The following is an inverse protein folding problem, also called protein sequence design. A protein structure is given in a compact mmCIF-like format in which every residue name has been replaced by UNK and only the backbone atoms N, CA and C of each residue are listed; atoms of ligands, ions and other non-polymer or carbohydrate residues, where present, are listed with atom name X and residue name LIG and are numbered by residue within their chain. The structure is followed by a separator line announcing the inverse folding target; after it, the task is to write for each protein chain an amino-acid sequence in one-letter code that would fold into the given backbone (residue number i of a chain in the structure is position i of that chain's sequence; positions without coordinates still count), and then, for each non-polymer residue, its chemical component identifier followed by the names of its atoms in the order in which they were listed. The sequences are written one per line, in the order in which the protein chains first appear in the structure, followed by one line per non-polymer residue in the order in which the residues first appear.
data_IF_057246327897
#
_entry.id   IF_057246327897
#
_cell.length_a   1.000
_cell.length_b   1.000
_cell.length_c   1.000
_cell.angle_alpha   90.00
_cell.angle_beta   90.00
_cell.angle_gamma   90.00
#
_symmetry.space_group_name_H-M   'P 1'
#
loop_
_entity.id
_entity.type
_entity.pdbx_description
1 polymer ?
#
# COMPACT_ATOMS: atom_id res chain seq x y z
N UNK A 1 -12.21 -17.31 51.66
CA UNK A 1 -11.17 -15.72 51.19
C UNK A 1 -10.90 -17.06 50.17
N UNK A 2 -9.87 -17.92 50.49
CA UNK A 2 -9.29 -18.58 49.23
C UNK A 2 -10.15 -19.11 48.55
N UNK A 3 -11.05 -19.92 48.61
CA UNK A 3 -12.33 -20.04 47.53
C UNK A 3 -12.47 -18.85 46.58
N UNK A 4 -13.00 -17.77 47.20
CA UNK A 4 -13.43 -17.17 46.32
C UNK A 4 -12.46 -16.56 45.50
N UNK A 5 -11.08 -16.53 45.74
CA UNK A 5 -9.92 -16.55 44.76
C UNK A 5 -9.75 -17.06 43.61
N UNK A 6 -9.67 -18.49 44.16
CA UNK A 6 -9.31 -19.56 43.62
C UNK A 6 -10.54 -19.66 42.15
N UNK A 7 -11.89 -19.54 42.45
CA UNK A 7 -12.94 -19.27 41.67
C UNK A 7 -13.12 -18.14 40.33
N UNK A 8 -12.55 -17.20 40.98
CA UNK A 8 -12.11 -15.93 40.32
C UNK A 8 -11.10 -16.25 39.46
N UNK A 9 -10.14 -16.52 39.86
CA UNK A 9 -8.37 -16.76 38.66
C UNK A 9 -9.19 -17.94 37.89
N UNK A 10 -9.94 -19.03 37.98
CA UNK A 10 -10.81 -20.21 36.97
C UNK A 10 -11.51 -19.33 36.34
N UNK A 11 -12.32 -18.24 36.36
CA UNK A 11 -13.19 -17.64 35.41
C UNK A 11 -12.39 -17.02 34.33
N UNK A 12 -11.30 -16.37 35.19
CA UNK A 12 -10.39 -15.40 34.32
C UNK A 12 -9.69 -16.36 33.08
N UNK A 13 -9.14 -17.67 34.07
CA UNK A 13 -8.59 -18.68 33.10
C UNK A 13 -9.52 -18.91 31.89
N UNK A 14 -10.83 -19.16 32.11
CA UNK A 14 -11.43 -19.51 31.15
C UNK A 14 -12.17 -18.58 30.20
N UNK A 15 -11.95 -17.55 30.83
CA UNK A 15 -12.56 -15.97 29.67
C UNK A 15 -10.69 -16.09 28.47
N UNK A 16 -9.63 -15.98 29.43
CA UNK A 16 -8.51 -16.16 28.39
C UNK A 16 -8.61 -17.27 27.47
N UNK A 17 -9.28 -18.48 27.87
CA UNK A 17 -8.82 -19.89 26.98
C UNK A 17 -9.84 -19.11 25.65
N UNK A 18 -11.39 -18.44 26.34
CA UNK A 18 -12.41 -18.58 25.32
C UNK A 18 -11.56 -16.96 23.97
N UNK A 19 -10.63 -16.01 24.45
CA UNK A 19 -10.52 -15.01 23.53
C UNK A 19 -9.36 -15.34 22.51
N UNK A 20 -8.75 -16.32 23.06
CA UNK A 20 -7.82 -17.48 22.48
C UNK A 20 -8.66 -18.17 21.12
N UNK A 21 -9.41 -19.11 21.62
CA UNK A 21 -9.98 -19.47 20.77
C UNK A 21 -10.84 -18.86 19.31
N UNK A 22 -11.37 -18.11 19.76
CA UNK A 22 -12.18 -16.79 18.95
C UNK A 22 -11.12 -15.72 17.90
N UNK A 23 -9.80 -15.74 18.75
CA UNK A 23 -8.94 -14.50 17.90
C UNK A 23 -8.37 -16.33 16.64
N UNK A 24 -8.22 -17.45 17.30
CA UNK A 24 -7.69 -18.25 16.10
C UNK A 24 -8.62 -18.50 14.82
N UNK A 25 -10.10 -18.74 15.28
CA UNK A 25 -10.76 -18.81 14.19
C UNK A 25 -11.14 -17.68 13.48
N UNK A 26 -10.96 -16.11 13.76
CA UNK A 26 -11.01 -14.53 13.46
C UNK A 26 -9.55 -14.96 12.11
N UNK A 27 -8.23 -15.43 12.86
CA UNK A 27 -7.57 -15.46 11.79
C UNK A 27 -7.35 -16.61 10.66
N UNK A 28 -8.25 -17.77 11.11
CA UNK A 28 -8.82 -18.54 9.78
C UNK A 28 -9.48 -17.60 8.84
N UNK A 29 -10.74 -17.18 9.74
CA UNK A 29 -11.89 -16.41 9.10
C UNK A 29 -11.23 -15.61 8.16
N UNK A 30 -10.37 -14.55 8.35
CA UNK A 30 -9.70 -13.35 7.49
C UNK A 30 -8.99 -13.97 6.51
N UNK A 31 -7.58 -15.52 6.57
CA UNK A 31 -7.14 -16.13 5.73
C UNK A 31 -8.40 -16.89 4.32
N UNK A 32 -9.26 -17.27 4.79
CA UNK A 32 -10.04 -17.87 4.46
C UNK A 32 -10.72 -16.77 3.28
N UNK A 33 -11.27 -16.01 3.58
CA UNK A 33 -12.02 -14.76 2.67
C UNK A 33 -10.90 -13.84 2.21
N UNK A 34 -9.69 -13.74 2.45
CA UNK A 34 -8.45 -13.66 1.92
C UNK A 34 -8.18 -14.13 0.49
N UNK A 35 -8.21 -15.79 0.83
CA UNK A 35 -8.61 -16.60 -0.58
C UNK A 35 -9.26 -17.03 -1.30
N UNK A 36 -10.28 -16.24 -0.97
CA UNK A 36 -11.83 -17.07 -1.39
C UNK A 36 -12.12 -15.08 -2.30
N UNK A 37 -11.66 -14.05 -1.97
CA UNK A 37 -11.83 -13.18 -2.54
C UNK A 37 -10.75 -12.90 -3.93
N UNK A 38 -9.92 -13.62 -3.73
CA UNK A 38 -9.19 -13.89 -5.33
C UNK A 38 -7.42 -13.28 -4.99
N UNK A 39 -7.64 -12.83 -3.81
CA UNK A 39 -6.10 -12.64 -3.62
C UNK A 39 -5.26 -13.40 -3.21
N UNK A 40 -4.53 -14.24 -4.13
CA UNK A 40 -3.74 -15.41 -3.99
C UNK A 40 -2.52 -14.54 -3.08
N UNK A 41 -2.07 -15.10 -2.09
CA UNK A 41 -0.94 -15.24 -1.04
C UNK A 41 -0.30 -14.14 -2.19
N UNK A 42 -0.43 -12.34 -0.53
CA UNK A 42 0.98 -11.53 -0.80
C UNK A 42 1.61 -12.37 -0.57
N UNK A 43 2.96 -12.76 -1.65
CA UNK A 43 4.25 -12.85 -1.83
C UNK A 43 4.40 -11.46 -1.25
N UNK A 44 5.46 -11.10 0.09
CA UNK A 44 5.82 -9.70 0.11
C UNK A 44 6.48 -8.96 -1.09
N UNK A 45 5.90 -9.30 -2.28
CA UNK A 45 5.79 -8.35 -3.50
C UNK A 45 4.61 -8.45 -4.21
N UNK A 46 3.99 -7.14 -4.64
CA UNK A 46 2.99 -7.44 -5.99
C UNK A 46 1.89 -7.36 -4.83
N UNK A 47 1.41 -6.60 -4.61
CA UNK A 47 0.38 -5.33 -4.53
C UNK A 47 -0.64 -5.61 -5.70
N UNK A 48 -1.59 -6.27 -6.00
CA UNK A 48 -2.57 -6.37 -7.29
C UNK A 48 -3.38 -5.55 -6.65
N UNK A 49 -3.07 -3.84 -7.13
CA UNK A 49 -3.75 -2.12 -7.22
C UNK A 49 -4.51 -2.66 -8.68
N UNK A 50 -6.27 -2.70 -8.23
CA UNK A 50 -6.79 -2.25 -8.95
C UNK A 50 -6.43 -1.55 -10.23
N UNK A 51 -5.88 -1.97 -11.66
CA UNK A 51 -5.51 -0.99 -12.45
C UNK A 51 -6.14 -0.50 -12.95
N UNK A 52 -6.34 0.51 -12.24
CA UNK A 52 -7.10 1.72 -13.12
C UNK A 52 -6.05 2.45 -13.69
N UNK A 53 -5.70 2.01 -15.40
CA UNK A 53 -4.73 3.03 -15.85
C UNK A 53 -4.66 4.15 -15.45
N UNK A 54 -3.17 4.19 -15.26
CA UNK A 54 -3.34 6.15 -14.43
C UNK A 54 -2.56 6.17 -15.96
N UNK A 55 -2.72 7.62 -16.43
CA UNK A 55 -2.49 7.79 -17.69
C UNK A 55 -0.84 8.03 -17.67
N UNK A 56 0.00 7.49 -18.53
CA UNK A 56 1.20 8.17 -18.35
C UNK A 56 1.80 9.70 -18.98
N UNK A 57 2.36 10.24 -18.20
CA UNK A 57 2.83 11.90 -18.60
C UNK A 57 3.78 12.02 -19.65
N UNK A 58 3.18 13.16 -20.36
CA UNK A 58 4.22 13.31 -21.74
C UNK A 58 5.90 13.46 -21.01
N UNK A 59 6.75 12.94 -21.75
CA UNK A 59 8.30 13.10 -21.74
C UNK A 59 8.58 14.34 -22.00
N UNK A 60 9.40 15.11 -21.30
CA UNK A 60 10.18 16.93 -21.31
C UNK A 60 11.18 16.35 -21.97
N UNK A 61 11.50 17.17 -23.54
CA UNK A 61 12.66 17.29 -24.06
C UNK A 61 13.71 18.11 -24.35
N UNK A 62 13.31 19.32 -23.01
CA UNK A 62 14.26 20.07 -22.82
C UNK A 62 14.29 21.36 -23.66
N UNK A 63 13.11 21.63 -24.21
CA UNK A 63 12.19 23.13 -24.34
C UNK A 63 12.35 23.78 -24.05
N UNK A 64 12.84 25.28 -23.99
CA UNK A 64 13.34 26.32 -23.38
C UNK A 64 12.22 27.05 -23.46
N UNK A 65 11.04 26.06 -23.22
CA UNK A 65 9.92 27.03 -22.96
C UNK A 65 9.10 26.36 -21.63
N UNK A 66 8.25 28.03 -20.89
CA UNK A 66 8.31 27.99 -19.72
C UNK A 66 7.04 27.19 -19.34
N UNK A 67 6.07 27.27 -20.49
CA UNK A 67 4.80 26.78 -19.88
C UNK A 67 4.97 25.13 -20.75
N UNK A 68 5.56 24.59 -21.28
CA UNK A 68 5.99 23.22 -21.28
C UNK A 68 7.03 22.73 -20.17
N UNK A 69 7.56 23.52 -19.14
CA UNK A 69 8.21 23.02 -18.05
C UNK A 69 7.09 22.92 -16.79
N UNK A 70 6.61 23.83 -17.26
CA UNK A 70 5.17 23.85 -16.01
C UNK A 70 4.17 22.86 -16.34
N UNK A 71 3.95 22.54 -17.69
CA UNK A 71 2.82 21.43 -17.34
C UNK A 71 3.91 19.64 -17.36
N UNK A 72 4.93 19.94 -17.69
CA UNK A 72 5.53 18.97 -17.03
C UNK A 72 5.75 18.60 -16.06
N UNK A 73 5.80 19.35 -14.73
CA UNK A 73 5.89 19.26 -13.45
C UNK A 73 4.70 19.20 -12.93
N UNK A 74 3.77 19.96 -13.02
CA UNK A 74 1.96 19.60 -13.02
C UNK A 74 2.37 18.06 -13.42
N UNK A 75 1.93 17.74 -14.66
CA UNK A 75 1.77 16.25 -15.20
C UNK A 75 2.30 15.24 -14.19
N UNK A 76 4.22 15.34 -13.98
CA UNK A 76 3.98 14.41 -12.82
C UNK A 76 4.03 14.54 -11.21
N UNK A 77 3.58 15.88 -10.64
CA UNK A 77 3.00 15.91 -9.53
C UNK A 77 1.20 15.49 -9.52
N UNK A 78 0.81 15.01 -10.40
CA UNK A 78 -0.61 14.31 -10.28
C UNK A 78 -0.23 12.95 -10.54
N UNK A 79 0.66 12.42 -11.56
CA UNK A 79 1.39 11.22 -11.38
C UNK A 79 1.43 10.56 -10.51
N UNK A 80 2.69 11.16 -9.58
CA UNK A 80 2.96 10.66 -8.34
C UNK A 80 1.72 10.33 -7.87
N UNK A 81 0.80 11.40 -6.98
CA UNK A 81 -0.05 11.41 -6.28
C UNK A 81 -1.83 10.38 -6.91
N UNK A 82 -1.57 9.90 -8.46
CA UNK A 82 -1.95 8.94 -8.81
C UNK A 82 -1.77 7.59 -8.16
N UNK A 83 -0.97 7.17 -8.84
CA UNK A 83 0.04 6.41 -8.25
C UNK A 83 0.76 5.51 -6.96
N UNK A 84 0.49 6.65 -6.19
CA UNK A 84 0.68 5.92 -4.64
C UNK A 84 2.11 6.53 -4.69
N UNK A 85 2.93 7.06 -5.31
CA UNK A 85 4.40 7.02 -4.91
C UNK A 85 4.73 7.98 -3.99
N UNK A 86 5.18 8.25 -2.77
CA UNK A 86 5.53 8.74 -1.98
C UNK A 86 7.20 9.45 -1.76
N UNK A 87 7.81 8.02 -1.83
CA UNK A 87 8.93 8.05 -1.94
C UNK A 87 9.62 9.32 -2.87
N UNK A 88 10.62 10.02 -1.97
CA UNK A 88 11.19 11.21 -2.93
C UNK A 88 12.00 10.57 -3.95
N UNK A 89 13.06 9.68 -3.18
CA UNK A 89 13.99 8.72 -4.45
C UNK A 89 13.14 8.05 -5.78
N UNK A 90 12.23 7.47 -5.23
CA UNK A 90 11.12 7.02 -6.46
C UNK A 90 10.28 7.96 -7.22
N UNK A 91 10.08 8.97 -6.87
CA UNK A 91 9.70 10.27 -7.27
C UNK A 91 10.30 11.05 -8.08
N UNK A 92 12.19 11.22 -7.71
CA UNK A 92 13.35 11.50 -8.24
C UNK A 92 13.36 10.93 -9.93
N UNK A 93 13.50 9.08 -9.72
CA UNK A 93 13.66 8.31 -11.05
C UNK A 93 12.61 8.44 -11.85
N UNK A 94 11.19 8.57 -11.56
CA UNK A 94 10.15 8.30 -12.28
C UNK A 94 10.10 9.69 -13.19
N UNK A 95 10.44 10.95 -12.75
CA UNK A 95 10.35 12.23 -13.18
C UNK A 95 11.46 11.83 -14.20
N UNK A 96 12.71 11.78 -14.09
CA UNK A 96 14.09 11.24 -14.61
C UNK A 96 13.89 10.71 -15.78
N UNK A 97 12.81 9.38 -15.95
CA UNK A 97 12.44 8.59 -16.57
C UNK A 97 11.74 9.11 -18.00
N UNK A 98 11.49 9.98 -17.59
CA UNK A 98 10.24 11.23 -18.61
C UNK A 98 10.96 12.19 -19.00
N UNK A 99 12.37 12.45 -18.61
CA UNK A 99 13.18 13.46 -19.41
C UNK A 99 13.59 12.78 -21.04
N UNK A 100 13.69 13.36 -22.03
CA UNK A 100 14.21 12.96 -23.34
C UNK A 100 14.78 14.15 -24.02
N UNK A 101 15.70 13.46 -24.78
CA UNK A 101 16.89 14.66 -25.82
C UNK A 101 17.26 15.18 -24.82
N UNK A 102 17.64 16.74 -25.32
CA UNK A 102 18.28 17.87 -24.13
C UNK A 102 18.22 17.78 -22.27
N UNK A 103 16.65 17.54 -22.21
CA UNK A 103 16.37 17.22 -21.00
C UNK A 103 17.00 16.22 -20.32
N UNK A 104 17.95 14.81 -20.66
CA UNK A 104 18.46 14.18 -20.36
C UNK A 104 19.95 14.45 -20.57
N UNK A 105 20.63 15.10 -21.41
CA UNK A 105 22.26 15.37 -21.54
C UNK A 105 22.61 16.41 -20.49
#
# INVERSE_FOLDING_TARGET
MLKFFNDLSDDFGATIEKIEAEMAKMKMQVNLTMRAAGNQTLNPVCSVSSKLKIPEPKAFNGNRDVKELEIFIFDMQQYFKASGTDSEETKVTLASMHLSDDAKL
#
